data_IF_245202913554
#
_entry.id   IF_245202913554
#
_cell.length_a   1.000
_cell.length_b   1.000
_cell.length_c   1.000
_cell.angle_alpha   90.00
_cell.angle_beta   90.00
_cell.angle_gamma   90.00
#
_symmetry.space_group_name_H-M   'P 1'
#
loop_
_entity.id
_entity.type
_entity.pdbx_description
1 polymer ?
#
# COMPACT_ATOMS: atom_id res chain seq x y z
N UNK A 1 -8.90 -17.95 4.05
CA UNK A 1 -8.76 -17.20 2.52
C UNK A 1 -6.56 -17.38 3.04
N UNK A 2 -6.56 -17.69 1.73
CA UNK A 2 -4.86 -17.23 1.68
C UNK A 2 -4.52 -16.33 1.84
N UNK A 3 -3.87 -15.32 2.47
CA UNK A 3 -3.11 -14.46 2.72
C UNK A 3 -2.61 -14.21 2.02
N UNK A 4 -2.17 -12.75 0.51
CA UNK A 4 -1.08 -12.81 0.17
C UNK A 4 -0.06 -12.23 0.03
N UNK A 5 1.25 -13.15 0.00
CA UNK A 5 2.59 -12.95 -0.22
C UNK A 5 2.83 -11.65 0.65
N UNK A 6 3.75 -11.60 1.90
CA UNK A 6 4.39 -10.97 2.45
C UNK A 6 5.21 -10.30 1.22
N UNK A 7 5.98 -10.91 0.71
CA UNK A 7 6.83 -9.41 -0.30
C UNK A 7 6.17 -8.95 -1.17
N UNK A 8 5.30 -9.78 -1.70
CA UNK A 8 4.23 -8.98 -2.86
C UNK A 8 3.74 -7.49 -2.19
N UNK A 9 3.17 -7.38 -0.14
CA UNK A 9 2.30 -6.59 0.06
C UNK A 9 3.53 -5.42 0.60
N UNK A 10 4.22 -6.45 0.76
CA UNK A 10 5.56 -5.20 1.27
C UNK A 10 6.27 -4.42 -0.39
N UNK A 11 6.52 -5.31 -1.50
CA UNK A 11 6.44 -4.35 -2.94
C UNK A 11 5.62 -3.16 -2.87
N UNK A 12 3.69 -3.81 -2.69
CA UNK A 12 3.09 -2.89 -2.90
C UNK A 12 3.12 -1.14 -2.03
N UNK A 13 3.38 -1.83 -0.65
CA UNK A 13 3.78 -0.79 0.09
C UNK A 13 4.80 0.40 -0.47
N UNK A 14 6.21 -0.03 -0.63
CA UNK A 14 6.85 0.43 -1.50
C UNK A 14 6.44 1.52 -2.44
N UNK A 15 5.57 0.59 -3.63
CA UNK A 15 5.15 1.22 -4.56
C UNK A 15 4.25 2.75 -4.28
N UNK A 16 3.05 2.47 -2.99
CA UNK A 16 2.34 3.02 -2.77
C UNK A 16 3.01 4.77 -2.01
N UNK A 17 4.10 4.40 -1.66
CA UNK A 17 4.79 5.64 -1.25
C UNK A 17 5.49 6.46 -1.91
N UNK A 18 6.38 5.70 -3.08
CA UNK A 18 6.97 6.46 -4.69
C UNK A 18 5.39 7.26 -4.99
N UNK A 19 4.58 6.58 -5.13
CA UNK A 19 3.27 7.36 -5.56
C UNK A 19 2.45 8.93 -4.71
N UNK A 20 2.63 8.11 -3.36
CA UNK A 20 2.11 9.03 -2.94
C UNK A 20 2.89 10.62 -3.59
N UNK A 21 4.50 10.06 -2.96
CA UNK A 21 5.42 11.42 -3.38
C UNK A 21 5.25 12.29 -4.65
N UNK A 22 5.05 11.48 -5.42
CA UNK A 22 4.90 12.13 -6.79
C UNK A 22 3.59 12.66 -6.73
N UNK A 23 2.49 12.45 -6.57
CA UNK A 23 1.10 12.78 -6.52
C UNK A 23 1.06 14.40 -5.30
N UNK A 24 1.98 13.97 -4.78
CA UNK A 24 2.44 15.59 -3.97
C UNK A 24 3.38 16.53 -4.74
N UNK A 25 4.16 15.69 -5.08
CA UNK A 25 4.91 16.59 -6.09
C UNK A 25 4.53 17.13 -7.08
N UNK A 26 3.67 16.03 -7.79
CA UNK A 26 2.90 16.83 -9.23
C UNK A 26 1.38 16.47 -8.95
N UNK A 27 0.51 17.45 -8.52
CA UNK A 27 -0.72 17.03 -8.59
C UNK A 27 -1.44 17.15 -9.59
N UNK A 28 -1.04 17.53 -11.02
CA UNK A 28 -2.14 17.66 -11.93
C UNK A 28 -1.19 16.69 -12.94
N UNK A 29 -0.34 15.34 -12.82
CA UNK A 29 -0.16 14.21 -13.20
C UNK A 29 -1.36 13.39 -12.95
N UNK A 30 -2.50 13.16 -13.67
CA UNK A 30 -3.57 12.45 -13.49
C UNK A 30 -3.47 11.04 -13.63
N UNK A 31 -2.40 10.68 -14.18
CA UNK A 31 -1.63 8.95 -14.83
C UNK A 31 -1.46 8.99 -13.33
N UNK A 32 -0.39 9.72 -12.77
CA UNK A 32 -0.04 9.03 -10.95
C UNK A 32 -0.98 9.21 -10.34
N UNK A 33 -1.80 10.07 -10.23
CA UNK A 33 -3.46 10.09 -9.04
C UNK A 33 -4.05 9.10 -9.60
N UNK A 34 -4.16 8.55 -10.41
CA UNK A 34 -5.24 7.09 -10.54
C UNK A 34 -4.00 6.13 -10.13
N UNK A 35 -3.25 5.78 -10.72
CA UNK A 35 -2.19 4.85 -10.05
C UNK A 35 -2.05 4.74 -8.57
N UNK A 36 -2.47 6.09 -8.22
CA UNK A 36 -1.38 6.04 -6.51
C UNK A 36 -3.51 5.78 -6.29
N UNK A 37 -4.13 6.09 -6.36
CA UNK A 37 -5.63 5.40 -6.29
C UNK A 37 -6.20 3.87 -6.50
N UNK A 38 -5.62 3.05 -7.05
CA UNK A 38 -5.72 2.04 -7.65
C UNK A 38 -4.83 1.22 -7.04
N UNK A 39 -3.49 1.69 -6.54
CA UNK A 39 -2.76 0.90 -5.16
C UNK A 39 -3.05 0.92 -4.23
N UNK A 40 -4.13 2.33 -3.84
CA UNK A 40 -4.08 2.15 -2.58
C UNK A 40 -5.94 1.41 -2.61
N UNK A 41 -6.68 0.86 -3.66
CA UNK A 41 -7.58 0.28 -3.59
C UNK A 41 -7.22 -1.12 -3.38
N UNK A 42 -6.29 -1.70 -4.10
CA UNK A 42 -5.65 -3.06 -3.68
C UNK A 42 -4.71 -3.26 -2.48
N UNK A 43 -4.56 -2.09 -1.76
CA UNK A 43 -4.46 -2.58 -0.66
C UNK A 43 -5.58 -2.62 0.31
N UNK A 44 -5.98 -1.98 0.40
CA UNK A 44 -7.70 -1.82 0.87
C UNK A 44 -8.28 -3.41 0.93
N UNK A 45 -8.55 -3.92 -0.52
CA UNK A 45 -9.14 -5.28 -0.54
C UNK A 45 -8.48 -6.23 0.25
N UNK A 46 -6.69 -6.39 -0.46
CA UNK A 46 -6.00 -7.02 0.59
C UNK A 46 -6.37 -6.90 1.81
N UNK A 47 -5.86 -6.02 2.47
CA UNK A 47 -6.10 -5.89 3.99
C UNK A 47 -7.84 -6.01 4.12
N UNK A 48 -8.60 -6.04 3.78
CA UNK A 48 -10.07 -5.94 4.31
C UNK A 48 -10.39 -4.33 5.03
N UNK A 49 -9.84 -3.75 4.39
CA UNK A 49 -10.18 -2.18 5.07
C UNK A 49 -10.92 -1.35 4.14
N UNK A 50 -11.63 -0.62 4.80
CA UNK A 50 -12.26 0.67 4.41
C UNK A 50 -11.89 1.69 3.59
N UNK A 51 -10.54 2.15 4.51
CA UNK A 51 -10.14 3.34 4.14
C UNK A 51 -8.25 2.68 3.52
N UNK A 52 -8.29 3.42 2.59
CA UNK A 52 -6.30 4.01 2.47
C UNK A 52 -5.60 3.87 3.10
N UNK A 53 -5.94 4.36 4.49
CA UNK A 53 -5.02 4.45 5.71
C UNK A 53 -5.42 3.41 6.51
N UNK A 54 -5.99 3.11 6.85
CA UNK A 54 -6.52 1.72 7.65
C UNK A 54 -5.97 0.81 6.96
N UNK A 55 -5.86 0.22 5.92
CA UNK A 55 -4.95 -0.51 4.73
C UNK A 55 -3.81 -0.61 5.10
N UNK A 56 -3.24 0.54 4.99
CA UNK A 56 -1.61 1.00 4.91
C UNK A 56 -1.20 0.64 6.30
N UNK A 57 -1.93 0.80 7.28
CA UNK A 57 -1.46 0.70 8.87
C UNK A 57 -1.48 -1.04 8.53
N UNK A 58 -2.21 -1.44 8.28
CA UNK A 58 -2.85 -3.02 8.57
C UNK A 58 -1.64 -3.73 7.98
N UNK A 59 -1.36 -3.00 6.43
CA UNK A 59 -0.35 -3.53 5.93
C UNK A 59 0.95 -3.46 6.49
N UNK A 60 1.27 -2.81 7.02
CA UNK A 60 2.91 -2.44 7.50
C UNK A 60 2.80 -3.20 8.77
N UNK A 61 1.77 -3.43 9.50
CA UNK A 61 1.34 -4.40 10.56
C UNK A 61 1.68 -5.75 9.93
N UNK A 62 1.15 -6.30 9.16
CA UNK A 62 0.92 -7.61 8.15
C UNK A 62 2.60 -8.00 7.69
N UNK A 63 3.23 -7.02 7.26
CA UNK A 63 4.42 -7.10 7.04
C UNK A 63 5.88 -6.57 8.16
N UNK A 64 5.37 -6.21 9.47
CA UNK A 64 5.96 -6.03 9.96
C UNK A 64 6.05 -7.31 11.27
N UNK A 65 4.57 -7.95 11.33
CA UNK A 65 4.19 -9.34 12.39
C UNK A 65 5.65 -10.59 12.10
N UNK A 66 6.56 -10.55 10.96
CA UNK A 66 7.33 -11.45 10.96
C UNK A 66 8.69 -10.82 10.67
N UNK A 67 8.95 -9.95 11.77
CA UNK A 67 10.38 -9.18 11.89
C UNK A 67 10.86 -9.01 13.20
N UNK A 68 11.21 -10.00 14.06
CA UNK A 68 11.92 -10.04 15.05
C UNK A 68 13.16 -10.76 14.62
N UNK A 69 13.94 -10.49 14.20
CA UNK A 69 15.69 -10.86 13.78
C UNK A 69 15.88 -9.19 14.40
N UNK A 70 15.99 -9.62 16.03
CA UNK A 70 16.62 -9.23 16.59
C UNK A 70 17.25 -9.74 17.98
#
# INVERSE_FOLDING_TARGET
>A
MLLPDRNTVDRLLRHYRALERTVLARPCDLSARRRFEDTAYTLCVLMGERTAREAVHAAEHYVAGTSIRI
#
